data_IF_767642105559
#
_entry.id   IF_767642105559
#
_cell.length_a   1.000
_cell.length_b   1.000
_cell.length_c   1.000
_cell.angle_alpha   90.00
_cell.angle_beta   90.00
_cell.angle_gamma   90.00
#
_symmetry.space_group_name_H-M   'P 1'
#
loop_
_entity.id
_entity.type
_entity.pdbx_description
1 polymer ?
#
# COMPACT_ATOMS: atom_id res chain seq x y z
N UNK A 1 37.34 -52.70 -63.86
CA UNK A 1 36.52 -53.88 -63.34
C UNK A 1 35.95 -53.58 -61.85
N UNK A 2 35.03 -53.63 -61.78
CA UNK A 2 33.99 -54.30 -60.62
C UNK A 2 34.36 -53.84 -59.19
N UNK A 3 33.84 -52.81 -59.03
CA UNK A 3 32.97 -52.94 -57.19
C UNK A 3 33.40 -54.23 -56.62
N UNK A 4 33.29 -53.33 -54.83
CA UNK A 4 32.48 -53.45 -54.02
C UNK A 4 32.66 -52.59 -53.05
N UNK A 5 31.68 -51.68 -52.56
CA UNK A 5 30.96 -51.43 -51.25
C UNK A 5 30.32 -52.81 -50.31
N UNK A 6 31.23 -52.80 -48.86
CA UNK A 6 30.23 -53.43 -47.87
C UNK A 6 29.33 -52.82 -47.35
N UNK A 7 27.86 -52.45 -47.23
CA UNK A 7 26.98 -52.41 -47.00
C UNK A 7 26.73 -52.45 -45.47
N UNK A 8 25.69 -51.90 -44.50
CA UNK A 8 25.15 -51.58 -42.96
C UNK A 8 26.50 -50.37 -42.32
N UNK A 9 25.48 -49.30 -42.54
CA UNK A 9 23.89 -49.16 -42.24
C UNK A 9 23.70 -48.48 -41.04
N UNK A 10 22.84 -47.60 -40.82
CA UNK A 10 22.29 -46.38 -40.23
C UNK A 10 22.47 -45.07 -40.10
N UNK A 11 21.72 -44.16 -41.14
CA UNK A 11 21.29 -42.85 -41.40
C UNK A 11 21.67 -41.92 -39.32
N UNK A 12 22.72 -41.44 -39.02
CA UNK A 12 22.41 -40.51 -38.10
C UNK A 12 22.10 -39.49 -38.45
N UNK A 13 20.84 -39.46 -38.41
CA UNK A 13 20.39 -37.97 -38.43
C UNK A 13 20.15 -37.48 -37.19
N UNK A 14 21.57 -36.48 -36.61
CA UNK A 14 21.79 -35.63 -35.75
C UNK A 14 20.31 -34.80 -35.57
N UNK A 15 19.15 -35.26 -34.93
CA UNK A 15 18.55 -34.50 -34.17
C UNK A 15 19.44 -33.83 -33.44
N UNK A 16 19.26 -32.42 -33.92
CA UNK A 16 19.60 -31.37 -32.89
C UNK A 16 18.25 -31.32 -31.59
N UNK A 17 18.24 -31.40 -30.99
CA UNK A 17 17.66 -31.85 -29.33
C UNK A 17 18.24 -30.12 -29.13
N UNK A 18 17.35 -28.98 -29.45
CA UNK A 18 17.59 -27.80 -28.77
C UNK A 18 17.06 -28.27 -27.01
N UNK A 19 18.60 -28.26 -26.48
CA UNK A 19 18.65 -28.48 -25.13
C UNK A 19 18.00 -26.93 -24.47
N UNK A 20 16.88 -26.54 -24.56
CA UNK A 20 16.48 -25.46 -23.65
C UNK A 20 16.90 -25.39 -22.12
N UNK A 21 18.00 -25.58 -21.98
CA UNK A 21 17.93 -25.22 -20.35
C UNK A 21 16.90 -23.85 -20.25
N UNK A 22 16.14 -23.99 -19.62
CA UNK A 22 15.17 -23.37 -18.82
C UNK A 22 16.36 -23.79 -17.59
N UNK A 23 16.69 -22.96 -17.42
CA UNK A 23 17.21 -21.99 -16.14
C UNK A 23 16.25 -22.21 -15.33
N UNK A 24 15.62 -23.25 -14.67
CA UNK A 24 14.53 -22.49 -13.74
C UNK A 24 15.55 -22.35 -12.91
N UNK A 25 15.29 -20.61 -12.41
CA UNK A 25 15.60 -20.24 -11.47
C UNK A 25 15.21 -21.21 -10.02
N UNK A 26 15.93 -21.38 -9.43
CA UNK A 26 15.71 -21.75 -8.09
C UNK A 26 14.63 -21.22 -7.11
N UNK A 27 13.84 -21.56 -6.17
CA UNK A 27 12.89 -20.56 -5.88
C UNK A 27 13.50 -19.73 -4.80
N UNK A 28 13.22 -18.69 -4.57
CA UNK A 28 14.08 -17.43 -3.45
C UNK A 28 13.81 -18.24 -2.20
N UNK A 29 14.92 -18.12 -1.55
CA UNK A 29 14.88 -18.88 -0.24
C UNK A 29 13.52 -17.76 0.68
N UNK A 30 13.22 -18.47 1.88
CA UNK A 30 12.55 -18.26 2.87
C UNK A 30 13.04 -18.46 4.26
N UNK A 31 13.31 -17.51 4.87
CA UNK A 31 14.72 -17.43 6.30
C UNK A 31 13.26 -17.49 7.30
N UNK A 32 13.29 -17.95 8.68
CA UNK A 32 12.74 -17.33 9.51
C UNK A 32 13.95 -16.86 10.47
N UNK A 33 13.53 -16.28 11.27
CA UNK A 33 14.07 -15.55 12.54
C UNK A 33 14.13 -16.18 13.67
N UNK A 34 14.96 -16.75 14.27
CA UNK A 34 15.50 -17.33 15.08
C UNK A 34 15.47 -16.61 16.33
N UNK A 35 14.08 -16.09 17.10
CA UNK A 35 14.04 -15.55 18.26
C UNK A 35 14.30 -16.18 19.46
N UNK A 36 15.07 -17.25 19.58
CA UNK A 36 15.81 -17.63 20.69
C UNK A 36 17.19 -16.93 20.94
N UNK A 37 17.63 -16.37 19.76
CA UNK A 37 19.19 -15.80 19.70
C UNK A 37 18.67 -14.18 19.80
N UNK A 38 17.36 -13.62 19.90
CA UNK A 38 17.62 -12.33 19.86
C UNK A 38 17.77 -11.47 21.03
N UNK A 39 19.10 -11.73 21.77
CA UNK A 39 19.31 -10.98 23.13
C UNK A 39 18.74 -11.48 24.23
N UNK A 40 19.40 -11.00 25.31
CA UNK A 40 18.49 -11.57 26.83
C UNK A 40 18.08 -10.02 27.55
N UNK A 41 17.70 -9.21 26.72
CA UNK A 41 17.62 -8.24 27.73
C UNK A 41 16.34 -7.79 27.64
N UNK A 42 15.94 -7.66 28.94
CA UNK A 42 14.74 -7.75 29.98
C UNK A 42 14.15 -6.29 29.92
N UNK A 43 13.04 -5.24 29.52
CA UNK A 43 12.74 -4.24 29.37
C UNK A 43 11.79 -3.43 28.63
N UNK A 44 11.05 -2.46 28.33
CA UNK A 44 10.24 -1.62 27.92
C UNK A 44 11.03 -1.15 26.56
N UNK A 45 11.19 -0.93 25.23
CA UNK A 45 11.84 -0.28 24.70
C UNK A 45 11.74 1.37 24.98
N UNK A 46 12.40 1.99 26.05
CA UNK A 46 12.75 3.00 26.72
C UNK A 46 14.41 3.34 26.58
N UNK A 47 15.29 2.73 25.75
CA UNK A 47 16.77 2.77 25.64
C UNK A 47 16.88 2.71 24.28
N UNK A 48 17.63 4.23 23.65
CA UNK A 48 17.94 4.75 22.91
C UNK A 48 19.14 4.61 22.05
N UNK A 49 19.19 2.99 22.45
CA UNK A 49 20.64 1.82 21.26
C UNK A 49 22.06 2.06 21.41
N UNK A 50 22.52 1.86 23.08
CA UNK A 50 23.62 2.17 22.56
C UNK A 50 24.06 0.83 23.33
N UNK A 51 23.61 -0.39 23.16
CA UNK A 51 23.85 -1.76 23.46
C UNK A 51 23.83 -2.96 22.35
N UNK A 52 23.04 -2.27 21.32
CA UNK A 52 22.47 -3.77 20.26
C UNK A 52 23.72 -4.51 19.23
N UNK A 53 23.89 -5.35 18.91
CA UNK A 53 24.46 -6.57 17.84
C UNK A 53 23.67 -6.22 16.74
N UNK A 54 24.31 -6.96 15.64
CA UNK A 54 24.25 -6.89 14.14
C UNK A 54 23.30 -8.08 14.09
N UNK A 55 22.28 -8.78 14.08
CA UNK A 55 21.60 -9.92 13.99
C UNK A 55 20.92 -10.43 13.05
N UNK A 56 21.23 -9.43 11.81
CA UNK A 56 20.57 -9.74 10.29
C UNK A 56 21.58 -10.35 9.48
N UNK A 57 22.46 -9.71 9.20
CA UNK A 57 23.78 -10.40 8.27
C UNK A 57 24.66 -11.49 9.49
N UNK A 58 23.96 -12.40 10.58
CA UNK A 58 24.06 -13.62 11.11
C UNK A 58 23.77 -14.63 10.76
N UNK A 59 24.21 -15.29 10.11
CA UNK A 59 23.52 -16.72 9.58
C UNK A 59 23.04 -17.65 10.71
N UNK A 60 23.87 -17.80 11.90
CA UNK A 60 23.14 -18.47 12.50
C UNK A 60 22.04 -17.70 13.74
N UNK A 61 21.71 -16.96 13.15
CA UNK A 61 20.08 -16.07 13.42
C UNK A 61 18.97 -16.28 12.53
N UNK A 62 19.01 -17.28 11.76
CA UNK A 62 18.07 -17.43 10.69
C UNK A 62 17.78 -19.14 10.35
N UNK A 63 16.73 -19.28 10.01
CA UNK A 63 16.77 -20.69 9.78
C UNK A 63 16.45 -20.86 8.42
N UNK A 64 16.52 -21.18 7.54
CA UNK A 64 16.29 -21.60 6.39
C UNK A 64 15.18 -22.79 6.40
N UNK A 65 13.61 -22.34 5.98
CA UNK A 65 12.27 -22.60 5.87
C UNK A 65 12.37 -23.23 4.57
N UNK A 66 12.69 -23.05 3.38
CA UNK A 66 12.93 -23.18 2.26
C UNK A 66 13.62 -22.78 0.73
N UNK A 67 13.88 -23.14 -0.02
CA UNK A 67 14.22 -22.61 -1.36
C UNK A 67 15.67 -22.33 -1.61
N UNK A 68 16.54 -21.82 -2.06
CA UNK A 68 17.77 -21.91 -2.43
C UNK A 68 18.30 -20.25 -1.98
N UNK A 69 19.58 -20.15 -1.13
CA UNK A 69 19.99 -19.30 -0.69
C UNK A 69 20.72 -18.61 -1.46
N UNK A 70 20.27 -17.35 -2.34
CA UNK A 70 21.01 -16.73 -3.80
C UNK A 70 21.93 -16.21 -3.32
N UNK A 71 22.36 -15.74 -2.09
CA UNK A 71 23.84 -15.46 -1.89
C UNK A 71 24.78 -16.59 -1.45
N UNK A 72 24.05 -17.45 -0.63
CA UNK A 72 24.85 -18.47 -0.41
C UNK A 72 25.49 -18.07 1.28
N UNK A 73 25.09 -16.98 1.75
CA UNK A 73 25.36 -16.21 3.22
C UNK A 73 24.90 -16.84 4.48
N UNK A 74 24.03 -17.72 4.43
CA UNK A 74 23.04 -18.18 5.42
C UNK A 74 21.95 -17.43 6.28
N UNK A 75 21.46 -15.71 5.42
CA UNK A 75 20.44 -14.88 6.15
C UNK A 75 19.89 -14.64 4.59
N UNK A 76 18.69 -13.91 5.03
CA UNK A 76 17.74 -13.45 4.05
C UNK A 76 18.28 -11.89 3.36
N UNK A 77 18.70 -12.21 1.88
CA UNK A 77 18.76 -11.14 1.16
C UNK A 77 18.22 -11.00 -0.58
N UNK A 78 18.75 -10.02 -1.20
CA UNK A 78 17.91 -10.11 -2.93
C UNK A 78 17.07 -10.76 -2.76
N UNK A 79 16.62 -11.62 -3.44
CA UNK A 79 15.24 -11.87 -3.39
C UNK A 79 14.60 -13.05 -2.34
N UNK A 80 15.12 -13.22 -1.65
CA UNK A 80 14.57 -13.62 -0.35
C UNK A 80 13.61 -13.77 0.39
N UNK A 81 12.75 -14.47 1.09
CA UNK A 81 11.74 -13.84 2.02
C UNK A 81 12.33 -13.80 3.68
N UNK A 82 11.90 -12.54 4.22
CA UNK A 82 12.76 -12.57 5.80
C UNK A 82 11.20 -12.62 6.29
N UNK A 83 10.96 -14.03 7.30
CA UNK A 83 10.24 -14.10 8.14
C UNK A 83 10.30 -14.09 9.56
N UNK A 84 9.61 -12.61 10.10
CA UNK A 84 9.77 -12.68 11.71
C UNK A 84 8.77 -12.91 12.08
N UNK A 85 9.10 -13.44 13.16
CA UNK A 85 8.29 -14.29 14.05
C UNK A 85 7.89 -13.35 15.48
N UNK A 86 7.12 -12.40 15.57
CA UNK A 86 6.81 -12.10 16.25
C UNK A 86 5.89 -12.55 17.67
N UNK A 87 7.13 -13.86 18.59
CA UNK A 87 6.21 -14.27 19.39
C UNK A 87 6.09 -13.21 20.59
N UNK A 88 5.55 -13.75 21.29
CA UNK A 88 5.24 -12.98 22.81
C UNK A 88 6.56 -12.93 23.67
N UNK A 89 8.05 -13.21 23.58
CA UNK A 89 9.02 -13.13 24.26
C UNK A 89 9.19 -11.94 24.50
N UNK A 90 8.93 -12.03 26.30
CA UNK A 90 10.19 -10.15 26.72
C UNK A 90 11.06 -9.84 26.16
N UNK A 91 11.58 -10.22 25.56
CA UNK A 91 12.87 -9.75 24.89
C UNK A 91 12.96 -9.07 23.52
N UNK A 92 12.72 -7.84 23.70
CA UNK A 92 11.85 -6.86 22.47
C UNK A 92 12.93 -6.40 21.67
N UNK A 93 14.07 -6.85 21.40
CA UNK A 93 15.12 -6.15 20.49
C UNK A 93 15.39 -7.36 19.49
N UNK A 94 14.85 -7.70 18.74
CA UNK A 94 14.90 -8.10 17.48
C UNK A 94 15.29 -7.15 16.46
N UNK A 95 15.98 -5.70 16.96
CA UNK A 95 16.92 -4.95 15.86
C UNK A 95 17.40 -5.63 15.35
N UNK A 96 17.53 -6.00 14.22
CA UNK A 96 18.25 -6.85 13.01
C UNK A 96 18.84 -5.11 12.29
N UNK A 97 19.89 -5.01 13.29
CA UNK A 97 20.85 -3.88 13.16
C UNK A 97 21.45 -4.26 11.95
N UNK A 98 21.43 -3.55 10.79
CA UNK A 98 22.62 -2.94 9.45
C UNK A 98 23.76 -2.88 10.05
N UNK A 99 25.12 -2.93 10.23
CA UNK A 99 26.16 -2.42 10.80
C UNK A 99 27.04 -2.39 9.59
N UNK A 100 26.81 -1.89 7.86
CA UNK A 100 27.82 -1.37 7.45
C UNK A 100 28.85 -3.08 6.76
N UNK A 101 28.20 -3.73 7.38
CA UNK A 101 28.33 -5.25 6.93
C UNK A 101 27.50 -6.34 7.30
N UNK A 102 27.41 -7.30 6.24
CA UNK A 102 27.94 -7.54 4.87
C UNK A 102 27.53 -6.63 3.87
N UNK A 103 28.03 -6.39 3.23
CA UNK A 103 28.16 -5.49 2.19
C UNK A 103 26.93 -5.61 0.78
N UNK A 104 26.44 -6.96 0.94
CA UNK A 104 25.66 -7.73 0.13
C UNK A 104 24.21 -6.90 0.91
N UNK A 105 23.49 -7.10 1.99
CA UNK A 105 22.63 -6.57 2.82
C UNK A 105 21.96 -5.51 2.28
N UNK A 106 21.71 -4.63 1.26
CA UNK A 106 20.79 -3.96 0.86
C UNK A 106 19.64 -4.30 0.33
N UNK A 107 18.91 -5.41 0.37
CA UNK A 107 17.40 -5.36 -0.03
C UNK A 107 17.52 -6.74 0.27
N UNK A 108 15.92 -7.04 0.62
CA UNK A 108 15.05 -8.21 0.49
C UNK A 108 14.00 -8.14 -0.30
N UNK A 109 13.55 -9.68 -0.67
CA UNK A 109 12.46 -9.68 -1.62
C UNK A 109 11.35 -9.77 -1.20
N UNK A 110 10.93 -10.50 0.12
CA UNK A 110 9.86 -9.82 0.74
C UNK A 110 9.97 -10.04 2.37
N UNK A 111 9.38 -9.20 3.36
CA UNK A 111 9.67 -9.58 4.61
C UNK A 111 8.37 -9.71 5.36
N UNK A 112 7.75 -10.61 6.31
CA UNK A 112 6.37 -10.64 6.64
C UNK A 112 6.47 -10.86 8.20
N UNK A 113 5.60 -10.17 8.79
CA UNK A 113 5.53 -9.66 10.41
C UNK A 113 4.44 -10.82 10.86
N UNK A 114 4.99 -12.00 11.52
CA UNK A 114 3.83 -12.46 12.28
C UNK A 114 3.67 -12.51 13.31
N UNK A 115 3.10 -13.25 14.20
CA UNK A 115 2.97 -13.52 16.03
C UNK A 115 2.22 -12.43 16.62
N UNK A 116 2.68 -12.08 18.04
CA UNK A 116 1.93 -11.10 18.53
C UNK A 116 2.43 -10.81 19.64
N UNK A 117 3.48 -10.51 19.96
CA UNK A 117 4.73 -9.71 20.26
C UNK A 117 5.23 -8.11 19.37
N UNK A 118 6.11 -7.68 20.40
CA UNK A 118 6.86 -6.26 19.69
C UNK A 118 8.23 -6.34 19.58
N UNK A 119 7.98 -6.98 18.07
CA UNK A 119 9.39 -6.95 17.90
C UNK A 119 9.56 -6.12 16.54
N UNK A 120 10.71 -5.24 16.08
CA UNK A 120 11.18 -4.10 15.70
C UNK A 120 11.47 -4.26 14.83
N UNK A 121 11.72 -4.10 13.38
CA UNK A 121 13.21 -4.24 12.42
C UNK A 121 13.82 -2.94 12.34
N UNK A 122 14.69 -2.09 12.49
CA UNK A 122 15.92 -1.43 12.99
C UNK A 122 16.97 -1.20 11.96
N UNK A 123 16.72 -0.49 10.93
CA UNK A 123 18.02 -0.12 10.06
C UNK A 123 19.03 1.17 10.59
N UNK A 124 19.97 1.10 10.41
CA UNK A 124 20.83 2.23 10.94
C UNK A 124 22.27 2.52 10.50
N UNK A 125 22.85 1.93 9.21
CA UNK A 125 23.68 2.45 8.53
C UNK A 125 23.79 2.48 7.29
N UNK A 126 23.39 2.09 6.26
CA UNK A 126 22.77 2.56 5.48
C UNK A 126 21.51 2.04 4.58
N UNK A 127 21.21 2.53 3.31
CA UNK A 127 19.79 2.62 2.60
C UNK A 127 19.54 1.40 2.06
N UNK A 128 18.33 0.88 2.37
CA UNK A 128 17.74 -0.38 2.55
C UNK A 128 16.51 -0.67 1.28
N UNK A 129 16.15 -1.56 0.67
CA UNK A 129 15.06 -2.11 -0.49
C UNK A 129 14.21 -3.24 0.35
N UNK A 130 13.00 -2.57 1.20
CA UNK A 130 12.18 -4.22 0.90
C UNK A 130 11.30 -3.93 -0.26
N UNK A 131 11.07 -5.57 -1.20
CA UNK A 131 10.32 -5.52 -2.65
C UNK A 131 8.77 -5.69 -1.84
N UNK A 132 8.44 -7.04 -0.88
CA UNK A 132 7.22 -7.15 -0.24
C UNK A 132 7.33 -6.91 0.97
N UNK A 133 5.99 -6.46 1.51
CA UNK A 133 5.90 -6.51 3.11
C UNK A 133 4.58 -6.82 3.41
N UNK A 134 4.37 -7.62 4.40
CA UNK A 134 3.43 -8.78 4.61
C UNK A 134 3.30 -8.48 6.22
N UNK A 135 2.14 -7.84 6.50
CA UNK A 135 1.95 -7.64 8.21
C UNK A 135 0.81 -8.67 8.43
N UNK A 136 0.82 -9.50 8.93
CA UNK A 136 -0.11 -10.77 9.44
C UNK A 136 -0.82 -10.22 10.84
N UNK A 137 -2.24 -10.61 11.23
CA UNK A 137 -2.76 -10.09 12.26
C UNK A 137 -1.99 -10.14 13.78
N UNK A 138 -2.32 -8.95 14.71
CA UNK A 138 -1.59 -8.67 15.69
C UNK A 138 -1.80 -7.71 16.80
N UNK A 139 -1.90 -8.04 17.61
CA UNK A 139 -2.26 -7.15 18.48
C UNK A 139 -1.31 -5.62 18.07
N UNK A 140 -0.07 -6.02 18.56
CA UNK A 140 1.15 -4.86 18.09
C UNK A 140 0.98 -4.94 16.60
N UNK A 141 1.46 -3.89 16.38
CA UNK A 141 2.00 -2.95 14.71
C UNK A 141 3.25 -3.95 14.34
N UNK A 142 3.27 -4.72 13.24
CA UNK A 142 4.90 -4.63 12.93
C UNK A 142 5.61 -3.58 12.16
N UNK A 143 6.72 -2.97 13.18
CA UNK A 143 7.44 -1.59 13.20
C UNK A 143 8.44 -1.90 12.38
N UNK A 144 8.60 -1.05 11.55
CA UNK A 144 9.87 -0.89 10.86
C UNK A 144 10.17 0.50 11.09
N UNK A 145 11.76 0.57 11.80
CA UNK A 145 12.41 1.62 11.71
C UNK A 145 13.34 2.61 11.40
N UNK A 146 13.44 3.54 10.75
CA UNK A 146 15.02 3.68 10.16
C UNK A 146 15.46 4.72 11.20
N UNK A 147 17.01 4.94 11.46
CA UNK A 147 17.66 5.66 12.11
C UNK A 147 18.73 6.08 11.50
N UNK A 148 19.85 7.16 11.84
CA UNK A 148 20.92 7.05 11.51
C UNK A 148 21.23 7.80 10.13
N UNK A 149 20.22 8.21 9.57
CA UNK A 149 20.53 8.92 8.50
C UNK A 149 20.54 8.63 6.81
N UNK A 150 19.49 7.22 6.88
CA UNK A 150 19.34 6.50 5.76
C UNK A 150 17.69 6.34 5.39
N UNK A 151 17.94 6.12 3.98
CA UNK A 151 16.71 5.95 3.25
C UNK A 151 16.22 4.53 3.56
N UNK A 152 14.94 3.96 3.76
CA UNK A 152 14.20 2.79 3.14
C UNK A 152 13.09 2.80 2.03
N UNK A 153 13.15 1.68 1.41
CA UNK A 153 12.25 2.09 -0.11
C UNK A 153 11.57 0.97 0.32
N UNK A 154 10.36 0.68 0.17
CA UNK A 154 9.30 0.06 -0.05
C UNK A 154 8.73 0.39 -1.41
N UNK A 155 8.78 -0.93 -2.37
CA UNK A 155 9.40 -1.09 -3.83
C UNK A 155 7.57 -1.97 -4.43
N UNK A 156 7.56 -2.77 -3.46
CA UNK A 156 6.16 -3.36 -3.92
C UNK A 156 5.33 -3.27 -2.90
N UNK A 157 4.48 -4.20 -2.84
CA UNK A 157 3.13 -4.18 -2.51
C UNK A 157 3.09 -4.36 -0.87
N UNK A 158 2.54 -3.58 0.01
CA UNK A 158 2.35 -3.47 1.27
C UNK A 158 1.12 -4.44 1.96
N UNK A 159 0.94 -5.38 2.45
CA UNK A 159 -0.44 -5.81 2.17
C UNK A 159 -0.85 -6.71 3.71
N UNK A 160 -1.89 -7.29 3.81
CA UNK A 160 -2.64 -8.21 4.83
C UNK A 160 -3.01 -7.58 5.83
N UNK A 161 -3.56 -8.20 7.03
CA UNK A 161 -5.01 -7.39 7.83
C UNK A 161 -4.07 -6.84 9.42
N UNK A 162 -2.63 -7.42 9.24
CA UNK A 162 -2.18 -6.83 10.75
C UNK A 162 -2.20 -5.49 10.10
N UNK A 163 -1.51 -4.59 11.34
CA UNK A 163 -1.39 -3.38 11.32
C UNK A 163 -0.02 -2.84 11.03
N UNK A 164 0.37 -1.75 10.68
CA UNK A 164 2.33 -0.82 9.90
C UNK A 164 2.51 0.01 11.28
N UNK A 165 3.64 -0.10 11.67
CA UNK A 165 4.00 1.32 12.19
C UNK A 165 5.97 1.49 11.31
N UNK A 166 5.13 2.73 10.47
CA UNK A 166 6.77 3.30 10.28
C UNK A 166 6.67 4.28 11.21
N UNK A 167 8.64 4.21 11.75
CA UNK A 167 8.92 5.68 12.47
C UNK A 167 10.31 5.79 11.82
N UNK A 168 10.77 7.25 12.34
CA UNK A 168 11.97 7.37 12.24
C UNK A 168 12.59 7.99 13.91
N UNK A 169 13.71 7.41 14.15
CA UNK A 169 14.17 8.10 15.53
C UNK A 169 15.30 8.49 15.24
N UNK A 170 15.65 9.72 15.94
CA UNK A 170 16.63 10.97 15.45
C UNK A 170 17.96 10.39 16.44
N UNK A 171 18.42 9.49 16.95
CA UNK A 171 18.89 8.87 18.53
C UNK A 171 19.85 9.50 18.41
N UNK A 172 21.04 9.32 17.18
CA UNK A 172 22.59 9.71 17.25
C UNK A 172 22.63 10.15 15.72
N UNK A 173 22.16 11.07 15.15
CA UNK A 173 22.17 11.85 14.15
C UNK A 173 22.49 13.23 14.32
N UNK A 174 23.28 13.70 12.90
CA UNK A 174 23.83 15.07 12.80
C UNK A 174 22.76 16.24 12.28
N UNK A 175 21.74 15.31 12.11
CA UNK A 175 19.88 16.01 11.68
C UNK A 175 19.47 15.16 10.69
N UNK A 176 18.38 15.14 10.55
CA UNK A 176 17.70 14.35 9.38
C UNK A 176 17.54 15.41 8.14
N UNK A 177 18.36 14.84 7.16
CA UNK A 177 18.48 15.64 6.11
C UNK A 177 17.15 15.33 4.88
N UNK A 178 16.74 16.01 4.44
CA UNK A 178 15.70 16.60 3.52
C UNK A 178 15.49 15.01 2.62
N UNK A 179 16.64 14.34 2.06
CA UNK A 179 17.10 13.50 1.47
C UNK A 179 17.15 12.00 2.20
N UNK A 180 16.68 12.06 3.21
CA UNK A 180 16.35 10.99 4.37
C UNK A 180 15.17 10.48 4.18
N UNK A 181 14.17 9.57 3.68
CA UNK A 181 13.31 9.08 2.64
C UNK A 181 12.85 7.65 3.29
N UNK A 182 11.41 7.43 3.80
CA UNK A 182 10.82 6.35 3.59
C UNK A 182 10.35 6.04 2.57
N UNK A 183 10.23 5.80 1.90
CA UNK A 183 9.41 5.81 0.26
C UNK A 183 9.09 4.67 0.23
N UNK A 184 7.65 4.76 -0.25
CA UNK A 184 6.82 3.75 -0.65
C UNK A 184 6.37 3.67 -2.22
N UNK A 185 6.65 2.90 -2.87
CA UNK A 185 6.94 3.56 -4.75
C UNK A 185 5.99 2.03 -5.13
N UNK A 186 6.71 1.83 -6.79
CA UNK A 186 6.33 0.86 -7.27
C UNK A 186 4.59 0.98 -7.85
N UNK A 187 4.76 -0.01 -9.14
CA UNK A 187 3.52 -0.03 -10.02
C UNK A 187 1.93 -0.68 -9.93
N UNK A 188 2.26 -1.07 -8.18
CA UNK A 188 0.81 -2.19 -7.52
C UNK A 188 0.51 -1.36 -6.58
N UNK A 189 -0.93 -0.93 -5.77
CA UNK A 189 -1.71 -0.35 -4.82
C UNK A 189 -1.30 -1.67 -3.66
N UNK A 190 -1.21 -0.74 -2.33
CA UNK A 190 -1.20 -1.60 -1.42
C UNK A 190 -2.66 -2.17 -1.43
N UNK A 191 -2.67 -3.25 -0.57
CA UNK A 191 -3.93 -4.33 -0.28
C UNK A 191 -3.58 -4.54 1.40
N UNK A 192 -3.33 -3.71 2.33
CA UNK A 192 -2.75 -3.78 3.50
C UNK A 192 -4.26 -3.53 4.32
N UNK A 193 -5.07 -4.04 5.02
CA UNK A 193 -6.48 -3.67 5.40
C UNK A 193 -6.25 -2.98 6.66
N UNK A 194 -5.41 -3.46 7.71
CA UNK A 194 -4.80 -2.97 9.18
C UNK A 194 -4.32 -1.66 9.27
N UNK A 195 -4.30 -0.94 10.36
CA UNK A 195 -3.64 0.48 10.36
C UNK A 195 -2.75 0.29 10.26
N UNK A 196 -2.28 1.95 9.37
CA UNK A 196 -1.02 2.51 9.10
C UNK A 196 -0.40 3.70 10.73
N UNK A 197 0.34 3.49 10.81
CA UNK A 197 0.73 4.65 11.24
C UNK A 197 2.33 5.17 11.13
N UNK A 198 2.46 6.42 10.74
CA UNK A 198 3.72 7.09 10.21
C UNK A 198 3.58 7.65 11.43
N UNK A 199 5.08 7.70 12.33
CA UNK A 199 5.46 8.28 13.93
C UNK A 199 6.56 8.79 13.95
N UNK A 200 6.96 10.23 13.89
CA UNK A 200 8.11 10.62 14.28
C UNK A 200 8.39 10.49 16.06
N UNK A 201 9.68 9.76 16.22
CA UNK A 201 9.81 9.43 17.77
C UNK A 201 10.75 10.32 18.46
N UNK A 202 11.21 11.35 17.61
CA UNK A 202 11.84 12.02 18.19
C UNK A 202 11.49 13.21 19.71
N UNK A 203 12.42 12.86 20.24
CA UNK A 203 11.70 13.66 21.55
C UNK A 203 13.24 14.46 22.34
N UNK A 204 14.14 15.03 21.14
CA UNK A 204 15.03 15.88 22.10
C UNK A 204 14.44 17.64 21.52
N UNK A 205 13.70 18.12 22.48
CA UNK A 205 13.43 19.26 22.38
C UNK A 205 14.15 20.29 22.18
N UNK A 206 15.80 20.27 22.30
CA UNK A 206 16.60 21.26 21.66
C UNK A 206 16.81 20.95 20.05
N UNK A 207 16.38 19.83 19.44
CA UNK A 207 16.51 19.41 18.41
C UNK A 207 15.71 18.77 17.96
N UNK A 208 14.13 19.16 17.48
CA UNK A 208 13.34 18.73 16.78
C UNK A 208 13.09 18.35 15.32
N UNK A 209 13.90 16.93 15.30
CA UNK A 209 14.16 16.46 13.77
C UNK A 209 13.43 16.05 13.28
N UNK A 210 12.68 16.33 11.75
CA UNK A 210 11.78 15.96 11.04
C UNK A 210 11.69 14.22 10.76
N UNK A 211 10.82 13.59 10.29
CA UNK A 211 10.51 12.38 9.68
C UNK A 211 9.94 12.41 8.40
N UNK A 212 10.23 12.04 7.32
CA UNK A 212 10.04 12.47 5.81
C UNK A 212 9.72 10.69 5.25
N UNK A 213 8.56 10.95 4.98
CA UNK A 213 8.03 9.77 4.09
C UNK A 213 7.49 10.12 3.00
N UNK A 214 7.08 9.18 1.94
CA UNK A 214 7.11 9.55 0.56
C UNK A 214 5.95 8.33 -0.13
N UNK A 215 4.89 8.91 -0.39
CA UNK A 215 3.69 8.01 -1.13
C UNK A 215 4.15 8.70 -2.51
N UNK A 216 5.05 7.88 -3.04
CA UNK A 216 5.37 7.90 -4.35
C UNK A 216 4.68 6.57 -5.64
N UNK A 217 3.17 6.10 -5.12
CA UNK A 217 2.60 5.37 -6.22
C UNK A 217 1.05 5.87 -5.56
N UNK A 218 0.29 5.22 -6.21
CA UNK A 218 -1.23 5.17 -6.53
C UNK A 218 -1.54 4.09 -5.63
N UNK A 219 -2.08 4.34 -4.69
CA UNK A 219 -2.71 3.52 -3.55
C UNK A 219 -1.65 2.76 -2.56
N UNK A 220 -0.83 3.93 -2.57
CA UNK A 220 0.48 3.75 -1.57
C UNK A 220 -0.18 3.69 0.14
N UNK A 221 -1.37 3.76 0.38
CA UNK A 221 -1.71 3.11 1.28
C UNK A 221 -2.92 2.80 1.12
N UNK A 222 -3.39 3.06 0.47
CA UNK A 222 -4.61 1.64 -0.05
C UNK A 222 -5.80 1.32 0.95
N UNK A 223 -6.27 0.32 0.76
CA UNK A 223 -7.17 -0.35 1.72
C UNK A 223 -6.94 -0.21 3.25
N UNK A 224 -6.40 0.65 3.53
CA UNK A 224 -6.15 0.58 4.97
C UNK A 224 -6.72 1.26 5.70
N UNK A 225 -7.48 0.48 7.32
CA UNK A 225 -8.52 1.33 7.85
C UNK A 225 -8.39 2.60 8.17
N UNK A 226 -7.32 2.63 8.67
CA UNK A 226 -6.64 3.54 8.89
C UNK A 226 -5.09 4.39 8.18
N UNK A 227 -5.22 5.88 8.92
CA UNK A 227 -3.74 6.59 8.08
C UNK A 227 -3.69 7.68 9.33
N UNK A 228 -2.70 6.92 10.29
CA UNK A 228 -2.24 7.88 11.23
C UNK A 228 -0.84 9.01 10.86
N UNK A 229 -0.92 10.43 10.79
CA UNK A 229 0.44 10.67 10.68
C UNK A 229 0.43 11.49 12.22
N UNK A 230 1.44 11.62 12.66
CA UNK A 230 2.23 12.38 14.04
C UNK A 230 3.45 12.97 14.44
N UNK A 231 3.71 13.29 15.01
CA UNK A 231 5.05 13.70 15.82
C UNK A 231 4.39 13.09 17.44
N UNK A 232 5.32 13.27 18.50
CA UNK A 232 5.57 13.13 19.78
C UNK A 232 4.90 14.71 19.94
N UNK A 233 4.25 15.01 20.81
CA UNK A 233 3.56 15.83 21.02
C UNK A 233 4.46 16.83 22.09
N UNK A 234 4.64 18.08 22.08
CA UNK A 234 5.16 19.22 23.23
C UNK A 234 6.16 19.51 22.56
N UNK A 235 7.00 20.58 22.92
CA UNK A 235 8.05 21.05 22.29
C UNK A 235 9.12 20.60 21.52
N UNK A 236 9.45 19.59 22.07
CA UNK A 236 10.13 18.33 21.44
C UNK A 236 10.14 17.05 20.64
N UNK A 237 8.21 17.44 19.88
CA UNK A 237 8.11 16.63 19.06
C UNK A 237 9.30 17.08 17.99
N UNK A 238 9.76 16.68 16.59
CA UNK A 238 10.11 16.73 15.27
C UNK A 238 8.76 16.79 14.54
N UNK A 239 8.75 17.41 13.17
CA UNK A 239 8.06 17.22 12.30
C UNK A 239 7.79 15.95 11.77
N UNK A 240 6.41 14.95 11.99
CA UNK A 240 6.01 14.11 10.82
C UNK A 240 5.59 14.37 9.65
N UNK A 241 6.16 14.50 8.35
CA UNK A 241 5.99 14.53 7.09
C UNK A 241 5.57 13.70 6.21
N UNK A 242 4.48 13.68 5.47
CA UNK A 242 4.40 12.68 4.56
C UNK A 242 4.08 13.49 3.02
N UNK A 243 5.02 13.72 2.13
CA UNK A 243 4.88 13.65 1.15
C UNK A 243 4.22 13.03 -0.04
N UNK A 244 3.15 13.30 -0.49
CA UNK A 244 2.35 13.02 -2.14
C UNK A 244 2.87 13.54 -3.41
N UNK A 245 3.70 12.90 -4.08
CA UNK A 245 4.00 12.95 -5.58
C UNK A 245 2.87 13.28 -6.50
N UNK A 246 3.36 13.46 -7.46
CA UNK A 246 2.23 13.42 -8.60
C UNK A 246 2.06 12.28 -9.20
N UNK A 247 3.21 11.01 -8.80
CA UNK A 247 2.83 9.91 -9.25
C UNK A 247 1.74 8.69 -8.48
N UNK A 248 1.26 9.60 -7.22
CA UNK A 248 0.28 8.92 -6.60
C UNK A 248 -1.05 9.86 -6.77
N UNK A 249 -0.89 10.94 -7.81
CA UNK A 249 -2.28 11.60 -8.07
C UNK A 249 -3.16 11.42 -9.02
N UNK A 250 -3.61 9.65 -9.69
CA UNK A 250 -3.72 8.93 -10.08
C UNK A 250 -4.91 8.36 -9.80
N UNK A 251 -5.98 8.39 -10.39
CA UNK A 251 -7.00 7.31 -9.78
C UNK A 251 -7.35 6.85 -8.35
N UNK A 252 -7.62 6.43 -7.28
CA UNK A 252 -7.64 6.89 -6.22
C UNK A 252 -6.89 7.73 -5.28
N UNK A 253 -5.38 8.37 -6.04
CA UNK A 253 -4.84 8.78 -5.24
C UNK A 253 -3.93 8.07 -4.26
N UNK A 254 -2.94 8.85 -3.16
CA UNK A 254 -2.01 8.00 -2.39
C UNK A 254 -2.47 7.27 -1.29
N UNK A 255 -3.91 7.96 -0.96
CA UNK A 255 -4.63 7.56 0.16
C UNK A 255 -6.22 7.25 -0.30
N UNK A 256 -6.68 5.79 -0.16
CA UNK A 256 -7.88 5.22 -0.75
C UNK A 256 -9.46 6.22 -0.05
N UNK A 257 -9.90 7.25 -1.11
CA UNK A 257 -11.05 8.20 -0.32
C UNK A 257 -12.13 7.60 -0.05
N UNK A 258 -12.30 6.43 -0.37
CA UNK A 258 -13.71 5.44 0.40
C UNK A 258 -13.38 4.52 1.16
N UNK A 259 -11.71 4.27 1.95
CA UNK A 259 -11.51 3.01 2.36
C UNK A 259 -10.73 3.43 3.86
N UNK A 260 -10.15 4.31 3.89
CA UNK A 260 -8.69 5.35 4.85
C UNK A 260 -9.38 6.26 5.33
N UNK A 261 -9.47 5.75 6.53
CA UNK A 261 -9.40 7.19 7.93
C UNK A 261 -8.77 8.03 8.46
N UNK A 262 -8.06 9.11 7.84
CA UNK A 262 -6.72 9.79 8.10
C UNK A 262 -6.79 10.62 9.38
N UNK A 263 -5.85 10.67 10.23
CA UNK A 263 -5.47 11.35 11.03
C UNK A 263 -4.48 11.68 11.39
N UNK A 264 -4.40 13.07 11.04
CA UNK A 264 -3.31 14.34 11.40
C UNK A 264 -2.96 15.28 12.88
N UNK A 265 -2.09 14.28 13.46
CA UNK A 265 -2.36 14.22 14.68
C UNK A 265 -1.15 15.80 14.95
N UNK A 266 -0.59 15.32 15.84
CA UNK A 266 0.67 16.93 16.92
C UNK A 266 1.34 16.62 15.74
N UNK A 267 2.22 17.78 15.29
CA UNK A 267 3.53 17.83 14.30
C UNK A 267 3.28 17.17 12.85
N UNK A 268 2.09 16.54 12.53
CA UNK A 268 1.92 16.11 11.67
C UNK A 268 1.77 17.23 10.26
N UNK A 269 2.16 16.60 8.87
CA UNK A 269 1.86 17.73 8.00
C UNK A 269 1.72 16.57 6.71
N UNK A 270 0.88 17.03 5.50
CA UNK A 270 1.09 16.79 4.60
C UNK A 270 1.65 17.34 3.12
N UNK A 271 2.84 17.09 2.68
CA UNK A 271 3.37 17.66 1.92
C UNK A 271 2.67 17.67 0.25
N UNK A 272 2.31 18.13 -0.47
CA UNK A 272 1.85 18.11 -1.71
C UNK A 272 2.86 18.62 -2.62
N UNK A 273 2.67 17.86 -3.94
CA UNK A 273 4.19 17.88 -4.92
C UNK A 273 2.81 19.19 -5.77
N UNK A 274 3.17 20.14 -6.56
CA UNK A 274 2.88 20.93 -7.30
C UNK A 274 1.89 20.39 -8.24
N UNK A 275 0.59 20.77 -8.39
CA UNK A 275 -0.29 20.16 -9.11
C UNK A 275 -0.58 18.47 -8.82
N UNK A 276 -0.68 18.04 -7.70
CA UNK A 276 -0.88 17.15 -6.62
C UNK A 276 -2.54 17.65 -5.77
N UNK A 277 -3.65 16.62 -6.47
CA UNK A 277 -4.88 16.96 -5.44
C UNK A 277 -5.18 15.83 -4.96
N UNK A 278 -4.95 15.54 -3.65
CA UNK A 278 -5.33 14.24 -3.02
C UNK A 278 -6.96 14.42 -2.26
N UNK A 279 -7.49 13.45 -2.68
CA UNK A 279 -8.99 13.28 -2.29
C UNK A 279 -9.43 12.42 -0.85
N UNK A 280 -9.87 12.93 -0.27
CA UNK A 280 -10.02 12.04 0.86
C UNK A 280 -11.83 12.15 1.47
N UNK A 281 -12.88 11.02 1.51
CA UNK A 281 -13.18 11.10 1.79
C UNK A 281 -14.45 11.54 2.43
N UNK A 282 -15.42 12.25 2.76
CA UNK A 282 -16.53 12.94 3.57
C UNK A 282 -16.46 11.96 5.32
N UNK A 283 -16.45 12.71 6.00
CA UNK A 283 -16.12 12.22 7.39
C UNK A 283 -15.48 10.93 7.40
N UNK A 284 -13.64 11.44 6.87
CA UNK A 284 -12.66 10.44 6.83
C UNK A 284 -11.58 11.34 7.11
N UNK A 285 -11.49 12.23 7.39
CA UNK A 285 -10.27 13.36 7.62
C UNK A 285 -10.25 13.87 8.97
N UNK A 286 -9.23 13.72 9.88
CA UNK A 286 -9.18 14.12 11.19
C UNK A 286 -8.17 14.90 11.61
N UNK A 287 -7.90 15.78 12.21
CA UNK A 287 -6.78 17.51 12.99
C UNK A 287 -6.85 16.68 14.23
N UNK A 288 -5.97 16.57 15.11
CA UNK A 288 -5.50 17.47 16.68
C UNK A 288 -3.63 17.80 16.47
N UNK A 289 -4.05 18.63 15.74
CA UNK A 289 -2.62 19.73 15.91
C UNK A 289 -2.22 19.89 17.17
N UNK A 290 -2.47 20.29 18.01
CA UNK A 290 -2.78 20.10 19.51
C UNK A 290 -1.93 19.32 20.55
N UNK A 291 -2.22 17.82 19.69
CA UNK A 291 -1.98 17.07 20.43
C UNK A 291 -2.82 16.37 21.80
N UNK A 292 -3.89 17.40 21.87
CA UNK A 292 -5.30 16.87 23.05
C UNK A 292 -5.40 15.23 23.42
N UNK A 293 -5.23 14.09 22.19
CA UNK A 293 -5.96 13.20 21.98
C UNK A 293 -7.08 13.33 21.28
N UNK A 294 -7.67 14.63 21.49
CA UNK A 294 -9.46 14.76 20.50
C UNK A 294 -9.01 15.43 18.98
N UNK A 295 -9.72 14.23 18.62
CA UNK A 295 -9.26 14.98 16.65
C UNK A 295 -11.09 15.35 16.28
N UNK A 296 -10.94 16.50 15.73
CA UNK A 296 -12.00 17.48 15.41
C UNK A 296 -11.91 16.73 13.78
N UNK A 297 -12.99 16.78 12.93
CA UNK A 297 -13.59 16.12 11.70
C UNK A 297 -13.04 17.63 10.94
N UNK A 298 -12.89 17.22 9.66
CA UNK A 298 -12.12 18.41 8.56
C UNK A 298 -13.54 18.21 7.88
N UNK A 299 -14.34 19.79 7.68
CA UNK A 299 -15.22 19.83 6.92
C UNK A 299 -15.17 19.52 5.68
N UNK A 300 -16.05 19.45 4.96
CA UNK A 300 -15.85 19.41 3.00
C UNK A 300 -15.64 20.23 2.53
N UNK A 301 -14.35 20.81 2.02
CA UNK A 301 -13.79 21.60 0.94
C UNK A 301 -12.52 21.19 0.42
N UNK A 302 -12.13 22.08 -0.16
CA UNK A 302 -10.87 22.36 -0.70
C UNK A 302 -9.54 22.95 0.12
N UNK A 303 -8.78 21.92 0.47
CA UNK A 303 -7.48 23.02 1.72
C UNK A 303 -6.21 22.90 0.72
N UNK A 304 -5.45 23.65 1.12
CA UNK A 304 -4.02 24.13 1.31
C UNK A 304 -3.53 24.54 1.57
N UNK A 305 -1.76 25.17 1.69
CA UNK A 305 -1.11 25.02 2.30
C UNK A 305 -1.39 26.57 3.15
N UNK A 306 -2.30 26.98 3.03
CA UNK A 306 -3.22 28.09 4.19
C UNK A 306 -3.59 27.42 5.91
N UNK A 307 -3.29 26.06 5.26
CA UNK A 307 -3.95 25.22 7.03
C UNK A 307 -2.47 25.08 7.18
N UNK A 308 -2.42 24.78 8.65
CA UNK A 308 -1.02 24.25 9.53
C UNK A 308 -0.64 23.00 9.07
N UNK A 309 -1.65 22.20 8.67
CA UNK A 309 -1.09 20.66 8.41
C UNK A 309 -0.82 20.05 6.56
N UNK A 310 -0.88 21.46 6.17
CA UNK A 310 -0.54 21.52 4.31
C UNK A 310 0.37 22.20 4.51
N UNK A 311 1.35 21.42 3.53
CA UNK A 311 2.37 21.76 3.09
C UNK A 311 3.14 21.65 1.88
N UNK A 312 3.39 22.63 0.85
CA UNK A 312 3.70 22.26 -0.24
C UNK A 312 3.14 23.51 -1.93
N UNK A 313 2.78 22.73 -2.58
CA UNK A 313 1.93 23.88 -3.79
C UNK A 313 0.83 23.04 -4.25
N UNK A 314 0.28 21.77 -3.76
CA UNK A 314 -0.63 20.58 -4.23
C UNK A 314 -1.87 21.45 -3.08
N UNK A 315 -3.20 20.84 -3.49
CA UNK A 315 -4.17 20.35 -2.36
C UNK A 315 -4.65 19.50 -1.87
N UNK A 316 -5.66 19.33 -1.06
CA UNK A 316 -6.56 18.40 -0.35
C UNK A 316 -7.97 18.71 -0.42
N UNK A 317 -8.76 17.82 -0.89
CA UNK A 317 -10.12 18.11 -1.33
C UNK A 317 -10.82 17.17 -0.47
N UNK A 318 -10.99 17.07 0.62
CA UNK A 318 -12.56 16.51 1.66
C UNK A 318 -13.56 16.54 1.15
N UNK A 319 -14.47 15.63 1.62
CA UNK A 319 -16.08 15.08 0.85
C UNK A 319 -16.28 15.91 -0.74
N UNK A 320 -14.95 15.91 -1.01
CA UNK A 320 -15.46 16.21 -2.96
C UNK A 320 -16.75 15.95 -3.18
N UNK A 321 -17.58 16.35 -3.98
CA UNK A 321 -18.66 16.55 -4.51
C UNK A 321 -18.65 15.54 -5.45
N UNK A 322 -19.06 14.28 -5.21
CA UNK A 322 -19.39 13.16 -6.14
C UNK A 322 -20.12 14.12 -7.35
N UNK A 323 -19.10 14.11 -8.55
CA UNK A 323 -19.29 15.32 -9.67
C UNK A 323 -20.54 14.56 -10.04
N UNK A 324 -21.63 15.81 -9.98
CA UNK A 324 -23.01 15.47 -9.96
C UNK A 324 -23.18 13.58 -11.54
N UNK A 325 -23.48 13.42 -10.70
CA UNK A 325 -23.49 12.09 -11.56
C UNK A 325 -24.64 12.04 -12.77
N UNK A 326 -23.64 11.91 -13.66
CA UNK A 326 -24.14 12.27 -15.61
C UNK A 326 -23.89 11.23 -16.30
N UNK A 327 -25.03 10.57 -17.03
CA UNK A 327 -24.81 9.69 -18.01
C UNK A 327 -24.01 10.72 -18.91
N UNK A 328 -23.10 10.33 -19.63
CA UNK A 328 -21.86 10.73 -20.20
C UNK A 328 -22.48 10.03 -21.92
N UNK A 329 -22.60 9.24 -21.99
CA UNK A 329 -23.27 8.29 -23.30
C UNK A 329 -23.90 7.44 -23.01
N UNK A 330 -25.30 7.23 -24.30
CA UNK A 330 -26.05 6.26 -23.96
C UNK A 330 -25.72 5.91 -25.72
N UNK A 331 -25.60 4.43 -25.58
CA UNK A 331 -26.15 4.08 -27.26
C UNK A 331 -27.01 3.03 -27.17
N UNK A 332 -27.68 2.88 -28.47
CA UNK A 332 -29.16 1.94 -28.57
C UNK A 332 -28.77 1.42 -29.77
N UNK A 333 -29.33 -0.03 -29.98
CA UNK A 333 -28.97 -0.57 -31.02
C UNK A 333 -30.25 -1.93 -31.03
N UNK A 334 -30.62 -1.77 -31.73
CA UNK A 334 -31.92 -2.97 -32.08
C UNK A 334 -31.53 -4.07 -33.33
N UNK A 335 -31.50 -5.40 -33.16
CA UNK A 335 -30.55 -5.83 -34.27
C UNK A 335 -31.97 -7.33 -34.44
N UNK A 336 -31.55 -8.07 -35.47
CA UNK A 336 -32.98 -9.13 -35.38
C UNK A 336 -32.51 -9.92 -33.97
N UNK A 337 -31.96 -10.14 -33.06
CA UNK A 337 -31.51 -10.45 -31.98
C UNK A 337 -31.77 -10.00 -30.52
N UNK A 338 -32.70 -8.85 -30.80
CA UNK A 338 -32.89 -7.98 -29.51
C UNK A 338 -32.22 -6.84 -29.35
N UNK A 339 -32.77 -5.59 -28.36
CA UNK A 339 -32.77 -4.27 -28.23
C UNK A 339 -31.47 -4.32 -27.02
N UNK A 340 -30.54 -3.72 -27.47
CA UNK A 340 -29.42 -3.40 -26.09
C UNK A 340 -29.21 -1.96 -26.00
N UNK A 341 -29.27 -1.84 -24.93
CA UNK A 341 -29.08 -0.69 -24.01
C UNK A 341 -27.58 -0.57 -23.80
N UNK A 342 -26.65 0.44 -24.04
CA UNK A 342 -25.46 0.92 -23.27
C UNK A 342 -25.37 1.92 -22.23
N UNK A 343 -24.87 1.79 -20.90
CA UNK A 343 -25.25 3.31 -20.61
C UNK A 343 -23.33 3.62 -20.02
N UNK A 344 -23.03 4.72 -20.83
CA UNK A 344 -22.37 5.30 -20.00
C UNK A 344 -22.18 6.66 -18.54
N UNK A 345 -21.77 6.33 -17.57
CA UNK A 345 -22.07 7.94 -16.58
C UNK A 345 -20.20 7.77 -15.83
N UNK A 346 -20.41 9.07 -15.45
CA UNK A 346 -19.04 9.34 -14.48
C UNK A 346 -18.94 8.27 -13.09
N UNK A 347 -18.43 7.57 -12.79
CA UNK A 347 -18.59 6.61 -11.81
C UNK A 347 -17.34 6.85 -10.87
N UNK A 348 -16.42 6.15 -9.77
CA UNK A 348 -16.02 5.56 -9.23
C UNK A 348 -15.40 4.19 -8.66
N UNK A 349 -14.17 3.87 -9.27
CA UNK A 349 -14.04 2.62 -8.78
C UNK A 349 -14.35 2.08 -8.02
N UNK A 350 -14.91 0.59 -7.95
CA UNK A 350 -15.71 -0.09 -6.67
C UNK A 350 -17.01 0.15 -5.65
N UNK A 351 -17.41 1.69 -6.20
CA UNK A 351 -18.56 2.08 -5.98
C UNK A 351 -19.86 1.33 -6.16
N UNK A 352 -21.00 1.31 -5.59
CA UNK A 352 -22.43 0.45 -6.03
C UNK A 352 -23.30 1.11 -6.67
N UNK A 353 -23.83 1.06 -7.71
CA UNK A 353 -25.33 2.43 -8.37
C UNK A 353 -26.08 1.50 -8.63
N UNK A 354 -27.03 1.77 -8.64
CA UNK A 354 -28.92 1.64 -9.09
C UNK A 354 -28.81 1.78 -10.92
N UNK A 355 -29.11 1.79 -11.75
CA UNK A 355 -29.85 1.90 -12.84
C UNK A 355 -31.27 1.94 -12.67
N UNK A 356 -31.85 2.83 -13.00
CA UNK A 356 -33.31 2.98 -12.32
C UNK A 356 -33.74 3.82 -14.02
N UNK A 357 -35.08 3.48 -14.20
CA UNK A 357 -35.55 3.89 -15.25
C UNK A 357 -37.10 4.33 -15.11
N UNK A 358 -37.97 4.95 -15.69
CA UNK A 358 -39.20 5.57 -15.44
C UNK A 358 -39.58 5.75 -16.94
N UNK A 359 -40.74 5.08 -17.52
CA UNK A 359 -41.50 5.80 -18.59
C UNK A 359 -42.23 7.41 -18.85
N UNK A 360 -42.29 7.79 -17.34
CA UNK A 360 -43.09 9.31 -17.10
C UNK A 360 -42.35 10.18 -16.49
N UNK A 361 -40.96 10.41 -16.01
CA UNK A 361 -40.25 10.86 -15.02
C UNK A 361 -40.86 10.82 -13.68
N UNK A 362 -41.94 10.35 -13.55
CA UNK A 362 -42.37 10.38 -11.99
C UNK A 362 -42.17 9.25 -11.34
N UNK A 363 -42.34 7.61 -11.95
CA UNK A 363 -42.34 7.00 -11.34
C UNK A 363 -41.20 6.22 -11.75
N UNK A 364 -40.24 6.15 -10.17
CA UNK A 364 -39.15 5.60 -10.49
C UNK A 364 -38.97 4.37 -9.84
N UNK A 365 -39.48 3.75 -9.39
CA UNK A 365 -39.49 2.99 -8.77
C UNK A 365 -39.07 1.04 -9.32
N UNK A 366 -39.18 1.90 -10.76
CA UNK A 366 -38.11 0.43 -11.79
C UNK A 366 -36.74 0.86 -11.57
N UNK A 367 -35.78 -0.55 -11.67
CA UNK A 367 -34.64 -0.90 -12.39
C UNK A 367 -34.12 -1.73 -13.50
N UNK A 368 -33.23 -1.54 -13.98
CA UNK A 368 -32.38 -2.46 -14.75
C UNK A 368 -31.54 -3.25 -13.81
N UNK A 369 -30.83 -2.38 -12.83
CA UNK A 369 -29.70 -3.36 -11.82
C UNK A 369 -30.33 -2.49 -11.08
N UNK A 370 -29.79 -2.90 -9.70
CA UNK A 370 -29.74 -2.52 -8.12
C UNK A 370 -28.49 -2.35 -7.88
N UNK A 371 -26.87 -3.63 -8.56
CA UNK A 371 -25.76 -3.40 -7.98
C UNK A 371 -24.67 -3.74 -8.88
N UNK A 372 -24.80 -2.55 -9.67
CA UNK A 372 -23.88 -2.52 -10.43
C UNK A 372 -22.72 -1.68 -10.15
N UNK A 373 -21.03 -2.46 -10.00
CA UNK A 373 -19.94 -2.17 -9.30
C UNK A 373 -19.37 -1.22 -9.98
N UNK A 374 -18.83 0.34 -9.89
CA UNK A 374 -17.75 1.15 -10.55
C UNK A 374 -16.59 0.83 -11.53
N UNK A 375 -16.52 0.99 -12.33
CA UNK A 375 -15.50 0.10 -13.01
C UNK A 375 -14.40 1.00 -12.48
N UNK A 376 -12.84 0.26 -13.00
CA UNK A 376 -11.83 1.14 -12.99
C UNK A 376 -11.61 2.13 -14.23
N UNK A 377 -11.26 3.29 -13.31
CA UNK A 377 -10.96 4.57 -13.82
C UNK A 377 -12.37 5.65 -13.67
N UNK A 378 -12.22 6.75 -14.46
CA UNK A 378 -13.50 7.78 -14.56
C UNK A 378 -14.96 7.62 -14.72
N UNK A 379 -15.05 6.06 -15.38
CA UNK A 379 -16.20 5.80 -16.08
C UNK A 379 -16.80 4.23 -15.69
N UNK A 380 -18.45 4.17 -15.42
CA UNK A 380 -18.46 3.13 -15.63
C UNK A 380 -19.44 2.75 -16.87
N UNK A 381 -19.09 1.80 -17.73
CA UNK A 381 -19.73 1.16 -18.96
C UNK A 381 -20.26 -0.09 -18.81
N UNK A 382 -22.05 -0.40 -18.86
CA UNK A 382 -22.96 -1.31 -18.70
C UNK A 382 -23.47 -1.47 -19.91
N UNK A 383 -24.11 -2.66 -20.14
CA UNK A 383 -25.05 -3.09 -20.87
C UNK A 383 -25.82 -4.01 -20.47
N UNK A 384 -27.54 -3.48 -21.27
CA UNK A 384 -28.82 -4.23 -20.72
C UNK A 384 -29.17 -4.72 -21.75
N UNK A 385 -29.64 -6.04 -21.93
CA UNK A 385 -30.46 -6.38 -22.45
C UNK A 385 -32.54 -6.12 -22.73
N UNK A 386 -32.71 -4.78 -22.90
CA UNK A 386 -33.98 -4.36 -22.83
C UNK A 386 -35.09 -5.23 -23.40
N UNK A 387 -35.34 -6.76 -23.67
CA UNK A 387 -36.09 -7.60 -24.28
C UNK A 387 -36.16 -8.27 -22.55
N UNK A 388 -36.21 -8.28 -21.60
CA UNK A 388 -35.94 -8.70 -20.24
C UNK A 388 -36.82 -7.70 -19.22
N UNK A 389 -36.98 -6.78 -19.61
CA UNK A 389 -37.91 -5.73 -19.02
C UNK A 389 -39.33 -5.49 -19.66
N UNK A 390 -40.38 -6.17 -19.33
CA UNK A 390 -41.63 -6.00 -20.33
C UNK A 390 -42.05 -4.98 -19.55
N UNK A 391 -42.22 -3.99 -18.67
CA UNK A 391 -42.56 -2.27 -18.45
C UNK A 391 -41.70 -1.79 -19.57
N UNK A 392 -40.71 -1.89 -20.12
CA UNK A 392 -40.46 -0.86 -21.42
C UNK A 392 -40.93 -1.54 -22.67
N UNK A 393 -41.33 -2.57 -22.95
CA UNK A 393 -41.49 -2.72 -24.43
C UNK A 393 -43.27 -1.98 -24.53
N UNK A 394 -42.99 -1.83 -25.88
CA UNK A 394 -44.09 -1.24 -26.76
C UNK A 394 -44.00 0.81 -26.32
N UNK A 395 -42.93 0.99 -24.91
CA UNK A 395 -42.72 2.29 -25.06
C UNK A 395 -41.81 3.11 -26.13
N UNK A 396 -42.52 4.29 -26.33
CA UNK A 396 -42.26 5.22 -27.41
C UNK A 396 -41.15 6.11 -26.82
N UNK A 397 -40.55 5.87 -24.89
CA UNK A 397 -39.96 6.76 -24.14
C UNK A 397 -39.74 6.22 -22.67
N UNK A 398 -38.75 6.11 -22.73
CA UNK A 398 -38.70 5.67 -21.66
C UNK A 398 -36.88 7.12 -21.11
N UNK A 399 -36.62 7.36 -19.53
CA UNK A 399 -35.92 7.95 -19.40
C UNK A 399 -35.25 7.00 -18.32
N UNK A 400 -34.18 7.43 -18.37
CA UNK A 400 -32.86 6.59 -17.40
C UNK A 400 -32.36 7.85 -16.30
N UNK A 401 -32.21 6.67 -15.35
CA UNK A 401 -30.99 7.63 -14.30
C UNK A 401 -30.56 6.51 -13.39
N UNK A 402 -28.79 6.88 -13.01
CA UNK A 402 -28.14 6.56 -11.88
C UNK A 402 -28.04 6.87 -10.94
N UNK A 403 -28.22 6.14 -9.49
CA UNK A 403 -28.03 5.91 -8.46
C UNK A 403 -26.77 5.59 -7.79
N UNK A 404 -25.79 6.32 -6.81
CA UNK A 404 -25.17 5.77 -6.39
C UNK A 404 -25.56 5.15 -4.92
N UNK A 405 -25.23 4.06 -4.83
CA UNK A 405 -26.32 3.12 -3.57
C UNK A 405 -25.60 3.65 -2.01
N UNK A 406 -25.86 4.13 -1.38
CA UNK A 406 -25.18 4.52 -0.24
C UNK A 406 -25.44 3.96 1.63
N UNK A 407 -27.27 3.18 1.28
CA UNK A 407 -27.40 2.07 2.03
C UNK A 407 -27.65 0.89 1.63
N UNK A 408 -27.15 0.09 1.89
CA UNK A 408 -27.51 -1.62 1.58
C UNK A 408 -28.94 -1.88 2.33
N UNK A 409 -30.31 -1.41 1.57
CA UNK A 409 -31.26 -2.01 2.63
C UNK A 409 -31.36 -3.15 2.56
N UNK A 410 -31.46 -3.49 3.93
CA UNK A 410 -31.76 -5.04 3.59
C UNK A 410 -33.37 -5.07 3.44
N UNK A 411 -33.44 -6.31 2.97
CA UNK A 411 -34.79 -6.60 2.13
C UNK A 411 -35.97 -6.74 3.06
#
# INVERSE_FOLDING_TARGET
MTTKFPKNGISFAVALSSLSIFSQYAPAAIFEFNIANAGESVGKPTDDGQTFQQQWGTAANWKLVSGEDDGNNGYPDGADTAIINRSALANNSTRLTEESSPASLVSVGKVIGTGTGNQDIVLKMRAFTFGEVECLESPEPFHIRAERDRSITISGVISGPGSLLLSRSGGFSDGVDEDELITITGDTPNTITGKIRLFNQNNKADEPQPSYWVADKEGAFGQASMLTLEGRAGAGGGIASLRITGNAAFGEGAIDDNATTVFIGAKGVLSLDRGVNEAIGEGLLFTDLEGTGIYSEVPIGTYDNNEAWIIGEGTVTVGAPSAELTITAVDYATNAGGTTLSLTWNSRPGRLYAVRFSPDLKNWDFDLDDGVVGDDGDTTTTQFDLTDFPEISGKIRVFFRIEEVTEVRPF
#
